data_IF_116176110643
#
_entry.id   IF_116176110643
#
_cell.length_a   1.000
_cell.length_b   1.000
_cell.length_c   1.000
_cell.angle_alpha   90.00
_cell.angle_beta   90.00
_cell.angle_gamma   90.00
#
_symmetry.space_group_name_H-M   'P 1'
#
loop_
_entity.id
_entity.type
_entity.pdbx_description
1 polymer ?
#
# COMPACT_ATOMS: atom_id res chain seq x y z
N UNK A 1 -50.85 58.67 -23.79
CA UNK A 1 -49.59 58.57 -24.51
C UNK A 1 -48.75 57.78 -23.80
N UNK A 2 -48.49 56.55 -23.69
CA UNK A 2 -48.11 55.61 -24.60
C UNK A 2 -47.11 55.20 -24.99
N UNK A 3 -46.12 54.09 -24.53
CA UNK A 3 -45.05 53.43 -25.23
C UNK A 3 -43.85 54.31 -24.88
N UNK A 4 -42.34 53.77 -24.10
CA UNK A 4 -41.57 52.12 -24.61
C UNK A 4 -40.65 51.84 -23.39
N UNK A 5 -40.84 50.48 -22.86
CA UNK A 5 -40.40 49.56 -23.30
C UNK A 5 -38.67 49.61 -23.24
N UNK A 6 -38.70 48.77 -21.43
CA UNK A 6 -38.13 47.51 -21.38
C UNK A 6 -37.10 46.72 -21.96
N UNK A 7 -35.85 46.79 -21.20
CA UNK A 7 -34.85 45.99 -21.65
C UNK A 7 -33.79 46.07 -20.71
N UNK A 8 -33.32 44.78 -19.64
CA UNK A 8 -31.95 44.72 -19.07
C UNK A 8 -32.80 44.46 -17.34
N UNK A 9 -33.87 43.73 -17.09
CA UNK A 9 -33.71 42.36 -16.64
C UNK A 9 -32.72 41.97 -17.18
N UNK A 10 -32.05 40.56 -16.28
CA UNK A 10 -31.48 39.45 -16.64
C UNK A 10 -30.49 39.40 -17.10
N UNK A 11 -29.27 39.49 -16.16
CA UNK A 11 -27.87 38.53 -17.02
C UNK A 11 -28.01 37.81 -15.24
N UNK A 12 -28.92 36.41 -15.50
CA UNK A 12 -28.94 35.38 -14.83
C UNK A 12 -27.56 35.07 -14.41
N UNK A 13 -27.43 34.45 -13.16
CA UNK A 13 -26.07 33.25 -12.94
C UNK A 13 -25.82 32.11 -14.22
N UNK A 14 -24.86 32.41 -14.96
CA UNK A 14 -25.12 31.29 -15.99
C UNK A 14 -24.34 29.89 -15.25
N UNK A 15 -25.50 29.19 -14.93
CA UNK A 15 -25.37 27.75 -14.57
C UNK A 15 -24.02 26.89 -15.22
N UNK A 16 -22.81 27.39 -14.62
CA UNK A 16 -22.34 26.60 -15.07
C UNK A 16 -22.43 24.98 -15.11
N UNK A 17 -22.91 23.99 -16.06
CA UNK A 17 -23.57 22.93 -16.47
C UNK A 17 -22.26 21.93 -16.85
N UNK A 18 -21.64 21.67 -15.68
CA UNK A 18 -20.18 21.26 -15.95
C UNK A 18 -20.47 19.64 -16.62
N UNK A 19 -20.16 19.74 -17.80
CA UNK A 19 -20.58 18.52 -18.51
C UNK A 19 -19.63 17.08 -17.44
N UNK A 20 -20.36 16.40 -16.87
CA UNK A 20 -19.99 15.15 -16.27
C UNK A 20 -19.47 14.29 -17.60
N UNK A 21 -18.33 14.10 -17.48
CA UNK A 21 -17.01 13.22 -18.69
C UNK A 21 -18.13 11.98 -18.31
N UNK A 22 -18.57 11.62 -19.90
CA UNK A 22 -18.91 10.46 -20.17
C UNK A 22 -18.36 9.67 -19.73
N UNK A 23 -18.29 8.56 -19.18
CA UNK A 23 -17.17 7.45 -18.97
C UNK A 23 -17.75 6.36 -20.15
N UNK A 24 -17.15 6.24 -20.70
CA UNK A 24 -17.09 5.11 -21.53
C UNK A 24 -16.76 3.53 -20.79
N UNK A 25 -17.83 2.58 -21.73
CA UNK A 25 -17.80 1.33 -20.54
C UNK A 25 -16.51 0.92 -20.98
N UNK A 26 -15.58 0.19 -19.78
CA UNK A 26 -14.34 -0.36 -20.19
C UNK A 26 -14.69 -1.38 -21.21
N UNK A 27 -13.69 -1.96 -22.12
CA UNK A 27 -13.64 -3.27 -22.68
C UNK A 27 -13.25 -4.21 -21.59
N UNK A 28 -14.05 -5.18 -21.61
CA UNK A 28 -13.53 -6.28 -20.64
C UNK A 28 -11.62 -6.68 -21.47
N UNK A 29 -11.18 -7.28 -20.60
CA UNK A 29 -9.46 -7.60 -20.93
C UNK A 29 -10.21 -8.86 -20.87
N UNK A 30 -9.89 -10.06 -22.35
CA UNK A 30 -9.43 -11.05 -22.85
C UNK A 30 -8.96 -11.93 -22.11
N UNK A 31 -8.99 -13.14 -21.68
CA UNK A 31 -8.50 -13.82 -21.05
C UNK A 31 -7.93 -13.17 -19.49
N UNK A 32 -8.71 -12.47 -18.98
CA UNK A 32 -8.14 -12.28 -17.41
C UNK A 32 -7.81 -12.69 -16.35
N UNK A 33 -8.92 -14.21 -16.58
CA UNK A 33 -8.53 -15.09 -15.40
C UNK A 33 -7.46 -16.13 -15.69
N UNK A 34 -7.01 -15.88 -16.92
CA UNK A 34 -5.53 -16.46 -17.44
C UNK A 34 -4.64 -15.32 -16.71
N UNK A 35 -4.60 -14.54 -17.35
CA UNK A 35 -4.02 -13.54 -16.40
C UNK A 35 -3.65 -13.01 -14.87
N UNK A 36 -4.72 -13.17 -14.08
CA UNK A 36 -4.88 -13.18 -12.75
C UNK A 36 -3.94 -14.36 -12.36
N UNK A 37 -3.77 -15.78 -13.11
CA UNK A 37 -3.46 -17.07 -12.41
C UNK A 37 -1.63 -17.00 -12.18
N UNK A 38 -1.76 -16.24 -13.83
CA UNK A 38 -0.11 -16.01 -13.85
C UNK A 38 0.25 -14.72 -12.84
N UNK A 39 0.00 -13.78 -12.42
CA UNK A 39 0.28 -12.92 -11.28
C UNK A 39 0.16 -13.61 -10.08
N UNK A 40 -1.09 -14.33 -9.33
CA UNK A 40 -0.81 -14.74 -8.42
C UNK A 40 0.81 -15.87 -8.08
N UNK A 41 0.51 -16.83 -9.26
CA UNK A 41 1.83 -18.03 -9.01
C UNK A 41 3.34 -17.03 -9.18
N UNK A 42 3.13 -16.17 -10.13
CA UNK A 42 4.25 -15.99 -10.99
C UNK A 42 4.52 -14.36 -9.57
N UNK A 43 4.24 -13.51 -9.28
CA UNK A 43 4.26 -12.47 -8.62
C UNK A 43 3.66 -12.39 -6.96
N UNK A 44 2.20 -12.80 -7.23
CA UNK A 44 2.02 -12.63 -5.68
C UNK A 44 2.53 -13.12 -4.81
N UNK A 45 2.69 -14.81 -4.52
CA UNK A 45 2.90 -15.93 -4.02
C UNK A 45 4.36 -16.17 -3.88
N UNK A 46 5.18 -15.76 -4.87
CA UNK A 46 6.85 -15.54 -4.43
C UNK A 46 6.88 -14.66 -3.96
N UNK A 47 6.31 -12.94 -3.80
CA UNK A 47 6.68 -12.00 -3.13
C UNK A 47 6.55 -12.57 -1.91
N UNK A 48 5.16 -12.99 -1.19
CA UNK A 48 5.29 -13.17 0.52
C UNK A 48 5.72 -14.56 0.50
N UNK A 49 6.22 -15.13 -0.56
CA UNK A 49 7.59 -16.71 0.06
C UNK A 49 9.06 -15.71 0.72
N UNK A 50 9.00 -14.38 -0.28
CA UNK A 50 10.30 -14.26 -0.06
C UNK A 50 10.47 -13.39 1.09
N UNK A 51 9.50 -12.70 1.40
CA UNK A 51 9.06 -11.75 2.77
C UNK A 51 9.53 -13.07 3.87
N UNK A 52 8.82 -14.25 3.99
CA UNK A 52 8.59 -15.48 4.84
C UNK A 52 10.05 -15.47 5.00
N UNK A 53 11.07 -15.71 4.06
CA UNK A 53 12.30 -16.73 4.33
C UNK A 53 13.32 -15.31 5.11
N UNK A 54 12.75 -14.02 4.30
CA UNK A 54 14.09 -12.95 5.34
C UNK A 54 13.63 -12.44 6.57
N UNK A 55 12.14 -12.70 6.73
CA UNK A 55 11.68 -12.62 8.39
C UNK A 55 12.19 -13.73 8.75
N UNK A 56 12.34 -15.13 8.49
CA UNK A 56 12.47 -16.49 9.40
C UNK A 56 14.54 -16.26 9.72
N UNK A 57 14.80 -15.46 8.59
CA UNK A 57 16.64 -14.99 8.77
C UNK A 57 17.24 -13.88 9.83
N UNK A 58 16.00 -13.07 10.05
CA UNK A 58 15.75 -11.94 11.09
C UNK A 58 15.62 -12.28 12.11
N UNK A 59 15.19 -13.77 12.17
CA UNK A 59 14.31 -14.09 13.63
C UNK A 59 15.99 -15.10 14.21
N UNK A 60 16.38 -15.74 13.06
CA UNK A 60 17.88 -16.31 13.76
C UNK A 60 18.95 -15.38 13.67
N UNK A 61 18.60 -14.45 13.35
CA UNK A 61 19.84 -13.37 12.99
C UNK A 61 19.86 -12.33 14.89
N UNK A 62 18.77 -12.42 15.16
CA UNK A 62 18.08 -11.51 16.27
C UNK A 62 18.55 -12.93 17.33
N UNK A 63 18.20 -14.18 17.50
CA UNK A 63 18.38 -15.04 18.53
C UNK A 63 20.18 -14.74 18.90
N UNK A 64 20.88 -15.48 17.79
CA UNK A 64 22.30 -14.79 17.57
C UNK A 64 22.82 -13.87 18.10
N UNK A 65 22.87 -12.34 18.01
CA UNK A 65 22.84 -10.97 18.80
C UNK A 65 22.17 -11.68 20.11
N UNK A 66 21.56 -12.00 20.45
CA UNK A 66 20.71 -11.39 21.99
C UNK A 66 21.38 -12.91 22.98
N UNK A 67 22.18 -13.93 21.96
CA UNK A 67 22.71 -14.76 22.69
C UNK A 67 24.60 -14.29 23.09
N UNK A 68 24.95 -13.65 22.14
CA UNK A 68 26.33 -13.06 22.36
C UNK A 68 26.71 -11.59 21.25
N UNK A 69 26.03 -10.69 22.37
CA UNK A 69 25.48 -9.18 21.77
C UNK A 69 27.21 -8.86 21.34
N UNK A 70 27.45 -8.41 19.97
CA UNK A 70 28.92 -7.83 19.54
C UNK A 70 29.17 -6.92 18.32
N UNK A 71 29.34 -6.01 18.24
CA UNK A 71 28.86 -5.16 17.46
C UNK A 71 28.98 -5.80 15.87
N UNK A 72 29.74 -6.51 15.91
CA UNK A 72 29.83 -7.69 14.23
C UNK A 72 28.16 -8.27 14.17
N UNK A 73 28.04 -8.90 15.71
CA UNK A 73 26.37 -9.70 15.38
C UNK A 73 25.23 -8.56 15.39
N UNK A 74 25.44 -7.30 15.66
CA UNK A 74 24.44 -6.38 15.72
C UNK A 74 24.61 -5.48 13.99
N UNK A 75 25.69 -5.35 13.42
CA UNK A 75 25.58 -4.63 12.05
C UNK A 75 25.12 -6.08 10.75
N UNK A 76 24.93 -7.48 11.30
CA UNK A 76 24.74 -8.39 10.45
C UNK A 76 22.77 -8.19 10.84
N UNK A 77 22.53 -8.19 12.24
CA UNK A 77 21.26 -8.01 12.67
C UNK A 77 20.67 -6.90 11.70
N UNK A 78 21.18 -5.80 12.04
CA UNK A 78 21.03 -4.41 11.12
C UNK A 78 20.90 -4.88 9.54
N UNK A 79 21.58 -5.63 8.98
CA UNK A 79 21.58 -6.20 7.65
C UNK A 79 20.64 -6.90 7.05
N UNK A 80 19.88 -8.06 8.18
CA UNK A 80 18.90 -8.49 7.79
C UNK A 80 17.56 -8.02 8.49
N UNK A 81 17.26 -6.89 9.16
CA UNK A 81 16.16 -6.37 9.05
C UNK A 81 16.19 -5.32 7.99
N UNK A 82 16.82 -4.85 7.39
CA UNK A 82 16.80 -4.14 6.39
C UNK A 82 16.58 -4.78 5.03
N UNK A 83 17.30 -6.12 5.09
CA UNK A 83 17.05 -7.28 3.58
C UNK A 83 15.25 -7.99 3.98
N UNK A 84 14.76 -7.71 5.36
CA UNK A 84 13.41 -8.43 5.54
C UNK A 84 12.57 -7.20 5.28
N UNK A 85 12.76 -5.61 5.66
CA UNK A 85 12.23 -4.39 5.02
C UNK A 85 11.98 -4.35 3.55
N UNK A 86 13.04 -4.21 3.10
CA UNK A 86 12.60 -4.74 1.41
C UNK A 86 11.84 -5.58 1.15
N UNK A 87 12.07 -6.32 1.47
CA UNK A 87 10.80 -7.46 0.65
C UNK A 87 9.16 -7.61 1.43
N UNK A 88 9.42 -6.59 2.21
CA UNK A 88 7.94 -6.32 2.86
C UNK A 88 7.65 -5.08 1.82
N UNK A 89 8.47 -4.34 1.71
CA UNK A 89 7.70 -2.99 0.38
C UNK A 89 7.68 -3.67 -0.96
N UNK A 90 8.49 -4.50 -1.33
CA UNK A 90 8.22 -5.41 -2.57
C UNK A 90 6.57 -5.80 -2.46
N UNK A 91 5.48 -5.87 -1.38
CA UNK A 91 4.70 -6.34 -1.43
C UNK A 91 3.62 -5.05 -1.44
N UNK A 92 3.58 -3.78 -1.48
CA UNK A 92 2.87 -2.81 -1.19
C UNK A 92 1.97 -2.36 -1.93
N UNK A 93 1.95 -2.90 -3.48
CA UNK A 93 0.97 -3.41 -4.79
C UNK A 93 -0.36 -4.34 -4.38
N UNK A 94 0.02 -5.11 -3.06
CA UNK A 94 -0.52 -6.49 -2.76
C UNK A 94 -1.49 -5.72 -1.49
N UNK A 95 -1.71 -4.91 -1.14
CA UNK A 95 -2.39 -3.99 -0.04
C UNK A 95 -4.28 -4.74 -0.31
N UNK A 96 -4.62 -5.53 -0.78
CA UNK A 96 -6.27 -6.29 -0.50
C UNK A 96 -5.93 -7.80 -0.06
N UNK A 97 -7.60 -7.93 0.37
CA UNK A 97 -7.26 -9.73 0.51
C UNK A 97 -6.89 -9.89 2.06
N UNK A 98 -5.67 -10.47 2.51
CA UNK A 98 -5.58 -11.24 3.63
C UNK A 98 -4.62 -10.49 4.05
N UNK A 99 -3.63 -9.63 3.16
CA UNK A 99 -2.89 -8.68 3.82
C UNK A 99 -3.82 -7.45 4.74
N UNK A 100 -4.83 -7.12 4.06
CA UNK A 100 -5.82 -6.10 5.17
C UNK A 100 -6.76 -6.99 5.88
N UNK A 101 -7.17 -8.23 5.03
CA UNK A 101 -8.58 -8.82 6.23
C UNK A 101 -8.02 -9.36 7.31
N UNK A 102 -6.75 -10.02 7.23
CA UNK A 102 -5.87 -10.52 8.45
C UNK A 102 -5.24 -9.15 9.47
N UNK A 103 -4.80 -7.86 8.40
CA UNK A 103 -4.10 -7.19 9.42
C UNK A 103 -2.78 -7.60 9.19
N UNK A 104 -2.26 -7.86 8.24
CA UNK A 104 -1.14 -8.19 8.15
C UNK A 104 -0.04 -7.03 7.98
N UNK A 105 -0.48 -6.25 7.57
CA UNK A 105 -0.23 -5.02 7.22
C UNK A 105 1.02 -4.15 8.32
N UNK A 106 -0.34 -4.12 9.41
CA UNK A 106 -0.12 -3.32 10.97
C UNK A 106 0.61 -4.35 11.38
N UNK A 107 0.08 -5.63 11.40
CA UNK A 107 1.11 -6.99 12.40
C UNK A 107 2.76 -6.98 11.97
N UNK A 108 2.90 -6.78 10.45
CA UNK A 108 3.99 -6.74 10.26
C UNK A 108 4.97 -5.82 10.42
N UNK A 109 4.53 -4.09 9.37
CA UNK A 109 4.71 -3.15 9.37
C UNK A 109 4.24 -1.83 10.10
N UNK A 110 3.87 -1.81 11.13
CA UNK A 110 3.18 -0.40 11.95
C UNK A 110 4.01 0.82 11.36
N UNK A 111 3.81 1.62 10.44
CA UNK A 111 4.12 2.73 9.86
C UNK A 111 3.10 3.83 9.90
N UNK A 112 3.43 5.14 10.34
CA UNK A 112 4.46 5.53 11.14
C UNK A 112 5.08 5.17 12.57
N UNK A 113 6.19 4.35 13.16
CA UNK A 113 6.37 3.95 14.65
C UNK A 113 5.88 5.10 15.43
N UNK A 114 4.94 4.80 16.40
CA UNK A 114 4.75 5.77 17.67
C UNK A 114 5.78 5.67 18.83
N UNK A 115 6.39 6.62 18.97
CA UNK A 115 7.78 6.48 20.16
C UNK A 115 7.13 6.21 21.11
N UNK A 116 5.79 6.96 21.80
CA UNK A 116 5.10 6.17 23.15
C UNK A 116 5.09 4.94 22.75
N UNK A 117 3.89 4.52 22.34
CA UNK A 117 4.26 3.32 22.06
C UNK A 117 5.47 1.85 22.34
N UNK A 118 6.25 2.46 22.01
CA UNK A 118 7.56 1.78 22.08
C UNK A 118 8.42 1.84 23.38
N UNK A 119 8.64 2.87 23.66
CA UNK A 119 9.27 3.88 25.08
C UNK A 119 8.28 3.08 25.82
N UNK A 120 6.77 2.40 26.27
CA UNK A 120 6.12 1.69 26.93
C UNK A 120 6.45 0.63 26.85
N UNK A 121 7.12 -0.49 25.90
CA UNK A 121 7.60 -1.37 26.09
C UNK A 121 8.59 -2.30 26.38
N UNK A 122 9.79 -1.10 26.41
CA UNK A 122 11.28 -1.11 26.70
C UNK A 122 11.03 -0.56 28.38
#
# INVERSE_FOLDING_TARGET
MFKQIACCLLLLPSLLFAATPSVSPATPLPDADKLLVQVVDGAIIPLYRELDVTANTLTQRSKTFCSEPSTESFKVLREGWGETLLAWHRTDALMFGPAIDDQIDFKVNFNPPKKAVINGLL
#
